data_IF_125055931412
#
_entry.id   IF_125055931412
#
_cell.length_a   1.000
_cell.length_b   1.000
_cell.length_c   1.000
_cell.angle_alpha   90.00
_cell.angle_beta   90.00
_cell.angle_gamma   90.00
#
_symmetry.space_group_name_H-M   'P 1'
#
loop_
_entity.id
_entity.type
_entity.pdbx_description
1 polymer ?
#
# COMPACT_ATOMS: atom_id res chain seq x y z
N UNK A 1 1.38 -8.50 33.01
CA UNK A 1 2.27 -9.66 33.32
C UNK A 1 3.07 -10.42 32.12
N UNK A 2 2.89 -11.23 31.38
CA UNK A 2 4.11 -11.29 30.59
C UNK A 2 5.33 -10.57 30.09
N UNK A 3 5.06 -9.03 30.02
CA UNK A 3 5.90 -8.42 29.48
C UNK A 3 7.11 -8.22 30.49
N UNK A 4 6.62 -7.47 31.56
CA UNK A 4 6.72 -7.49 32.84
C UNK A 4 8.19 -8.76 33.30
N UNK A 5 7.92 -10.47 32.77
CA UNK A 5 8.44 -11.08 33.00
C UNK A 5 9.51 -11.35 31.48
N UNK A 6 9.76 -10.74 30.83
CA UNK A 6 10.72 -10.74 29.99
C UNK A 6 10.47 -11.79 28.72
N UNK A 7 8.98 -11.99 28.83
CA UNK A 7 8.50 -12.83 27.67
C UNK A 7 8.46 -12.45 25.85
N UNK A 8 9.15 -12.98 25.24
CA UNK A 8 8.78 -12.95 24.15
C UNK A 8 7.71 -13.29 23.14
N UNK A 9 8.01 -13.11 21.87
CA UNK A 9 6.79 -13.41 21.30
C UNK A 9 6.18 -14.74 20.81
N UNK A 10 7.73 -15.20 20.59
CA UNK A 10 7.48 -16.85 20.68
C UNK A 10 7.40 -17.49 21.94
N UNK A 11 7.93 -17.43 22.52
CA UNK A 11 7.24 -17.65 24.27
C UNK A 11 5.78 -17.90 24.29
N UNK A 12 5.04 -16.47 24.38
CA UNK A 12 3.88 -16.62 24.47
C UNK A 12 2.79 -17.02 22.83
N UNK A 13 3.20 -17.11 21.60
CA UNK A 13 2.43 -17.99 20.71
C UNK A 13 2.96 -19.44 20.93
N UNK A 14 3.81 -20.04 21.55
CA UNK A 14 4.13 -21.48 21.72
C UNK A 14 2.81 -21.80 23.36
N UNK A 15 3.07 -21.04 24.12
CA UNK A 15 1.77 -20.96 25.62
C UNK A 15 0.95 -20.44 25.12
N UNK A 16 0.48 -20.20 23.78
CA UNK A 16 -0.97 -20.18 23.37
C UNK A 16 -1.61 -21.36 22.98
N UNK A 17 -0.11 -22.08 22.62
CA UNK A 17 -0.66 -23.35 21.67
C UNK A 17 -0.49 -23.62 20.52
N UNK A 18 -0.49 -21.73 19.61
CA UNK A 18 -0.52 -21.65 18.78
C UNK A 18 0.49 -22.16 17.28
N UNK A 19 1.44 -22.99 17.58
CA UNK A 19 2.14 -23.96 17.04
C UNK A 19 1.84 -25.17 16.23
N UNK A 20 0.37 -25.07 16.99
CA UNK A 20 -0.20 -26.63 16.72
C UNK A 20 -1.87 -26.03 16.23
N UNK A 21 -2.13 -24.64 15.97
CA UNK A 21 -3.48 -24.50 15.75
C UNK A 21 -3.67 -24.87 14.11
N UNK A 22 -2.48 -25.19 13.10
CA UNK A 22 -2.77 -25.91 11.86
C UNK A 22 -4.09 -24.52 11.24
N UNK A 23 -4.74 -24.90 10.33
CA UNK A 23 -5.85 -24.32 9.31
C UNK A 23 -6.51 -22.97 10.17
N UNK A 24 -6.69 -23.11 11.54
CA UNK A 24 -7.48 -22.38 12.02
C UNK A 24 -6.68 -21.10 13.09
N UNK A 25 -5.50 -21.60 12.58
CA UNK A 25 -4.79 -20.01 13.55
C UNK A 25 -5.03 -18.53 13.70
N UNK A 26 -6.02 -18.21 12.33
CA UNK A 26 -6.13 -17.23 12.44
C UNK A 26 -7.66 -16.62 13.08
N UNK A 27 -8.39 -17.92 13.21
CA UNK A 27 -9.50 -17.90 13.63
C UNK A 27 -9.53 -18.05 15.28
N UNK A 28 -8.21 -18.20 15.88
CA UNK A 28 -8.81 -18.34 17.41
C UNK A 28 -8.45 -17.52 17.87
N UNK A 29 -8.81 -17.18 19.30
CA UNK A 29 -9.30 -16.40 20.29
C UNK A 29 -7.70 -16.22 21.01
N UNK A 30 -6.94 -17.22 20.73
CA UNK A 30 -5.91 -17.20 21.16
C UNK A 30 -4.60 -16.13 20.67
N UNK A 31 -5.12 -16.56 19.24
CA UNK A 31 -4.60 -15.77 17.93
C UNK A 31 -4.47 -14.20 18.51
N UNK A 32 -5.78 -13.46 18.49
CA UNK A 32 -6.19 -12.45 18.90
C UNK A 32 -5.37 -11.85 19.57
N UNK A 33 -5.25 -12.92 20.85
CA UNK A 33 -4.82 -12.20 22.46
C UNK A 33 -3.10 -12.46 22.39
N UNK A 34 -2.52 -13.00 21.25
CA UNK A 34 -1.26 -13.09 20.83
C UNK A 34 -0.83 -11.66 19.82
N UNK A 35 -1.06 -11.48 19.09
CA UNK A 35 -1.34 -10.53 18.36
C UNK A 35 -1.42 -9.05 18.90
N UNK A 36 -2.58 -9.20 20.01
CA UNK A 36 -2.46 -7.75 21.05
C UNK A 36 -1.24 -7.45 21.68
N UNK A 37 -0.34 -8.92 22.45
CA UNK A 37 0.72 -9.08 22.54
C UNK A 37 1.43 -8.78 21.81
N UNK A 38 1.81 -9.04 21.02
CA UNK A 38 2.80 -8.30 19.64
C UNK A 38 2.85 -7.11 19.54
N UNK A 39 1.41 -6.88 19.20
CA UNK A 39 1.65 -4.83 19.34
C UNK A 39 2.35 -4.57 20.56
N UNK A 40 1.95 -5.07 21.60
CA UNK A 40 2.80 -4.41 23.07
C UNK A 40 3.64 -4.35 23.49
N UNK A 41 4.53 -5.50 22.49
CA UNK A 41 6.15 -5.00 22.46
C UNK A 41 6.67 -4.32 20.77
N UNK A 42 6.29 -4.54 20.25
CA UNK A 42 6.50 -3.68 18.86
C UNK A 42 5.35 -3.19 17.66
N UNK A 43 4.74 -2.02 17.84
CA UNK A 43 3.55 -1.82 17.05
C UNK A 43 3.57 -0.77 16.07
N UNK A 44 5.37 -0.28 15.76
CA UNK A 44 5.84 -0.62 14.60
C UNK A 44 5.97 -1.52 13.61
N UNK A 45 6.44 -2.38 13.79
CA UNK A 45 7.06 -3.61 13.36
C UNK A 45 5.88 -4.86 13.78
N UNK A 46 4.51 -4.43 14.72
CA UNK A 46 4.03 -5.94 14.47
C UNK A 46 4.00 -7.25 13.19
N UNK A 47 3.24 -6.65 12.41
CA UNK A 47 3.16 -8.13 10.90
C UNK A 47 4.42 -8.46 11.19
N UNK A 48 5.85 -7.67 10.58
CA UNK A 48 7.19 -8.25 10.48
C UNK A 48 7.50 -9.61 11.49
N UNK A 49 7.40 -8.82 12.90
CA UNK A 49 7.20 -9.34 13.87
C UNK A 49 6.53 -10.81 14.03
N UNK A 50 5.29 -10.94 13.86
CA UNK A 50 4.23 -11.79 13.55
C UNK A 50 4.89 -13.08 13.16
N UNK A 51 4.94 -12.56 11.36
CA UNK A 51 5.75 -13.66 10.33
C UNK A 51 7.20 -14.19 10.52
N UNK A 52 7.64 -13.38 11.41
CA UNK A 52 8.97 -14.10 11.62
C UNK A 52 8.96 -15.07 12.86
N UNK A 53 7.91 -14.68 13.91
CA UNK A 53 7.48 -15.80 14.72
C UNK A 53 6.83 -16.98 14.03
N UNK A 54 5.79 -16.71 13.58
CA UNK A 54 4.63 -17.77 12.94
C UNK A 54 6.53 -18.92 11.85
N UNK A 55 6.86 -18.41 10.98
CA UNK A 55 8.39 -18.69 10.36
C UNK A 55 9.11 -20.34 11.01
N UNK A 56 9.06 -19.77 12.28
CA UNK A 56 9.74 -20.96 13.41
C UNK A 56 9.12 -21.96 13.72
N UNK A 57 8.34 -21.90 13.21
CA UNK A 57 6.43 -23.32 13.77
C UNK A 57 5.74 -23.51 12.32
N UNK A 58 5.73 -22.87 11.23
CA UNK A 58 5.49 -23.54 10.38
C UNK A 58 6.03 -23.30 8.75
N UNK A 59 5.80 -24.39 8.19
CA UNK A 59 6.73 -24.25 6.73
C UNK A 59 6.17 -23.31 5.90
N UNK A 60 7.09 -22.69 5.34
CA UNK A 60 6.10 -21.68 4.05
C UNK A 60 5.08 -22.63 3.65
N UNK A 61 5.26 -23.43 3.10
CA UNK A 61 3.91 -24.06 2.25
C UNK A 61 2.17 -24.10 3.14
N UNK A 62 2.79 -24.41 4.41
CA UNK A 62 1.51 -24.62 5.54
C UNK A 62 1.01 -23.00 6.08
N UNK A 63 2.12 -21.76 5.88
CA UNK A 63 1.64 -20.89 6.05
C UNK A 63 1.34 -19.93 4.46
N UNK A 64 1.30 -20.33 3.47
CA UNK A 64 0.89 -20.24 2.44
C UNK A 64 -0.91 -20.57 2.08
N UNK A 65 -0.87 -22.04 2.58
CA UNK A 65 -2.07 -22.40 2.62
C UNK A 65 -3.20 -21.71 3.75
N UNK A 66 -2.40 -21.87 4.98
CA UNK A 66 -3.29 -21.57 6.32
C UNK A 66 -3.78 -19.64 5.92
N UNK A 67 -2.86 -18.70 5.27
CA UNK A 67 -2.80 -17.39 4.89
C UNK A 67 -3.99 -17.17 3.58
N UNK A 68 -3.96 -17.87 2.61
CA UNK A 68 -4.59 -17.79 1.89
C UNK A 68 -6.09 -18.85 1.93
N UNK A 69 -6.60 -20.08 3.12
CA UNK A 69 -7.63 -19.58 3.64
C UNK A 69 -8.28 -18.65 4.38
N UNK A 70 -7.33 -18.00 5.23
CA UNK A 70 -7.82 -17.04 6.17
C UNK A 70 -8.46 -15.76 5.21
N UNK A 71 -7.92 -15.68 3.59
CA UNK A 71 -8.41 -14.41 3.25
C UNK A 71 -9.53 -14.79 2.55
N UNK A 72 -10.36 -15.95 2.14
CA UNK A 72 -11.64 -16.67 1.74
C UNK A 72 -12.60 -15.54 2.75
N UNK A 73 -12.41 -15.39 4.43
CA UNK A 73 -13.09 -15.22 5.38
C UNK A 73 -13.05 -13.24 5.90
N UNK A 74 -14.02 -12.82 5.82
CA UNK A 74 -13.98 -11.42 5.86
C UNK A 74 -13.00 -10.95 7.09
N UNK A 75 -13.31 -11.45 8.44
CA UNK A 75 -12.75 -11.42 9.62
C UNK A 75 -11.14 -11.59 9.77
N UNK A 76 -10.92 -12.57 9.27
CA UNK A 76 -9.14 -13.05 9.16
C UNK A 76 -8.28 -12.41 7.94
N UNK A 77 -9.14 -11.95 6.63
CA UNK A 77 -9.02 -10.98 5.54
C UNK A 77 -7.34 -10.05 6.11
N UNK A 78 -7.68 -9.34 6.52
CA UNK A 78 -6.88 -8.21 7.03
C UNK A 78 -5.58 -8.79 7.30
N UNK A 79 -5.51 -9.60 8.47
CA UNK A 79 -4.57 -9.84 9.29
C UNK A 79 -4.02 -11.06 7.96
N UNK A 80 -4.93 -11.75 7.69
CA UNK A 80 -4.31 -12.74 5.94
C UNK A 80 -3.05 -12.20 4.96
N UNK A 81 -3.73 -10.60 4.60
CA UNK A 81 -3.13 -9.54 3.33
C UNK A 81 -2.38 -9.54 4.33
N UNK A 82 -1.84 -9.13 5.53
CA UNK A 82 -0.68 -9.01 5.98
C UNK A 82 0.60 -10.25 5.55
N UNK A 83 0.07 -10.73 6.41
CA UNK A 83 1.03 -11.97 6.11
C UNK A 83 1.57 -12.61 4.74
N UNK A 84 0.42 -12.22 4.08
CA UNK A 84 1.06 -12.57 2.26
C UNK A 84 1.84 -11.63 1.74
N UNK A 85 1.74 -10.35 2.38
CA UNK A 85 2.44 -9.14 1.92
C UNK A 85 3.90 -9.68 2.45
N UNK A 86 4.35 -9.88 3.83
CA UNK A 86 5.37 -10.24 4.69
C UNK A 86 5.90 -11.26 3.50
N UNK A 87 5.39 -12.38 3.66
CA UNK A 87 5.88 -13.60 2.82
C UNK A 87 6.65 -13.51 1.39
N UNK A 88 5.84 -12.23 0.74
CA UNK A 88 6.39 -11.51 -0.45
C UNK A 88 7.63 -10.90 -0.23
N UNK A 89 7.76 -10.49 1.16
CA UNK A 89 8.84 -9.16 1.42
C UNK A 89 10.32 -10.69 1.41
N UNK A 90 9.77 -11.53 2.47
CA UNK A 90 11.09 -12.40 2.70
C UNK A 90 11.22 -13.42 1.64
N UNK A 91 10.69 -13.48 0.63
CA UNK A 91 10.89 -14.24 -0.52
C UNK A 91 11.29 -13.16 -1.82
N UNK A 92 11.75 -11.82 -0.86
CA UNK A 92 12.74 -10.43 -1.84
C UNK A 92 11.43 -10.57 -3.04
N UNK A 93 10.51 -10.30 -3.03
CA UNK A 93 9.57 -9.96 -4.20
C UNK A 93 9.80 -8.52 -4.66
N UNK A 94 9.80 -8.40 -5.83
CA UNK A 94 9.67 -6.61 -6.27
C UNK A 94 8.32 -6.18 -5.94
N UNK A 95 8.23 -4.46 -6.08
CA UNK A 95 7.08 -4.01 -6.53
C UNK A 95 6.42 -4.31 -7.73
N UNK A 96 7.89 -5.18 -8.75
CA UNK A 96 7.30 -5.19 -10.35
C UNK A 96 6.73 -6.67 -10.23
N UNK A 97 7.60 -7.41 -9.90
CA UNK A 97 7.03 -8.82 -9.52
C UNK A 97 5.54 -8.91 -9.23
N UNK A 98 5.17 -8.21 -8.00
CA UNK A 98 3.89 -8.14 -7.19
C UNK A 98 3.31 -7.65 -7.97
N UNK A 99 3.04 -6.42 -8.95
CA UNK A 99 2.55 -5.45 -10.29
C UNK A 99 1.79 -6.60 -11.35
N UNK A 100 3.04 -7.17 -12.07
CA UNK A 100 2.89 -8.44 -12.46
C UNK A 100 1.76 -10.13 -12.02
N UNK A 101 2.18 -10.29 -10.80
CA UNK A 101 1.54 -11.44 -10.03
C UNK A 101 -0.03 -11.16 -10.13
N UNK A 102 -0.40 -9.88 -9.90
CA UNK A 102 -1.48 -9.21 -9.93
C UNK A 102 -2.06 -8.78 -11.03
N UNK A 103 -1.38 -9.04 -12.49
CA UNK A 103 -1.60 -8.73 -13.07
C UNK A 103 -2.14 -7.27 -13.35
N UNK A 104 -1.97 -6.46 -13.04
CA UNK A 104 -1.71 -4.99 -13.59
C UNK A 104 -1.27 -4.52 -14.57
N UNK A 105 -0.23 -5.26 -14.78
CA UNK A 105 0.27 -5.01 -16.27
C UNK A 105 -0.66 -5.39 -17.49
N UNK A 106 -1.57 -5.89 -17.45
CA UNK A 106 -2.87 -6.32 -18.08
C UNK A 106 -3.81 -5.67 -18.05
N UNK A 107 -3.86 -4.93 -17.26
CA UNK A 107 -5.11 -4.27 -17.08
C UNK A 107 -5.37 -2.38 -17.60
N UNK A 108 -4.01 -2.08 -18.50
CA UNK A 108 -4.23 -0.76 -19.43
C UNK A 108 -4.98 -0.07 -18.56
N UNK A 109 -6.30 0.88 -19.03
CA UNK A 109 -6.70 1.68 -18.64
C UNK A 109 -7.75 1.78 -17.46
N UNK A 110 -7.57 0.45 -17.15
CA UNK A 110 -8.46 -0.02 -15.87
C UNK A 110 -8.05 -0.28 -15.07
N UNK A 111 -6.06 -0.41 -15.16
CA UNK A 111 -5.11 -0.65 -13.91
C UNK A 111 -5.91 0.32 -12.80
N UNK A 112 -6.50 1.56 -12.44
CA UNK A 112 -6.51 2.05 -11.23
C UNK A 112 -8.16 1.58 -10.47
N UNK A 113 -8.76 0.72 -11.44
CA UNK A 113 -10.00 0.50 -10.84
C UNK A 113 -10.30 -1.19 -10.48
N UNK A 114 -8.99 -2.13 -10.98
CA UNK A 114 -9.07 -3.10 -9.99
C UNK A 114 -8.44 -3.21 -8.97
N UNK A 115 -9.20 -4.12 -8.27
CA UNK A 115 -9.35 -4.16 -6.92
C UNK A 115 -7.75 -4.88 -6.17
N UNK A 116 -7.06 -5.10 -6.87
CA UNK A 116 -5.68 -5.45 -6.85
C UNK A 116 -4.81 -4.27 -6.96
N UNK A 117 -5.56 -3.21 -7.62
CA UNK A 117 -4.18 -1.92 -7.40
C UNK A 117 -3.94 -1.83 -5.76
N UNK A 118 -4.90 -1.97 -4.85
CA UNK A 118 -4.99 -1.81 -3.55
C UNK A 118 -4.04 -2.33 -2.92
N UNK A 119 -4.13 -3.82 -3.08
CA UNK A 119 -2.88 -4.35 -2.96
C UNK A 119 -1.44 -4.22 -2.71
N UNK A 120 -1.08 -3.91 -4.58
CA UNK A 120 0.05 -3.45 -5.00
C UNK A 120 0.40 -2.37 -4.28
N UNK A 121 -0.23 -1.01 -3.65
CA UNK A 121 0.06 0.09 -3.21
C UNK A 121 0.14 -0.24 -1.55
N UNK A 122 -0.42 -0.90 -1.43
CA UNK A 122 0.10 -1.37 -0.05
C UNK A 122 1.16 -2.37 0.55
N UNK A 123 1.84 -3.06 -0.78
CA UNK A 123 2.72 -3.42 -0.58
C UNK A 123 3.87 -3.15 -0.60
N UNK A 124 3.81 -2.08 -2.05
CA UNK A 124 5.06 -1.20 -2.19
C UNK A 124 5.14 0.02 -0.94
N UNK A 125 4.31 0.62 -0.16
CA UNK A 125 4.30 1.54 0.79
C UNK A 125 5.58 0.55 1.86
N UNK A 126 4.99 -0.48 2.28
CA UNK A 126 5.46 -1.30 2.99
C UNK A 126 7.32 -2.10 2.59
N UNK A 127 7.54 -2.10 1.39
CA UNK A 127 8.96 -2.47 1.21
C UNK A 127 9.67 -1.37 1.74
N UNK A 128 9.19 -0.06 2.05
CA UNK A 128 10.29 0.86 1.88
C UNK A 128 11.70 1.02 1.52
N UNK A 129 11.42 0.68 0.65
CA UNK A 129 12.59 0.33 -0.72
C UNK A 129 13.56 1.84 -0.88
N UNK A 130 12.49 2.93 -0.69
CA UNK A 130 12.89 4.24 -0.55
C UNK A 130 13.11 5.31 0.51
N UNK A 131 14.17 4.60 1.08
CA UNK A 131 14.53 5.72 2.43
C UNK A 131 14.64 6.57 2.53
N UNK A 132 15.39 7.45 0.99
CA UNK A 132 15.28 8.91 1.11
C UNK A 132 14.16 9.41 0.66
N UNK A 133 12.70 9.31 0.45
CA UNK A 133 11.12 9.66 0.23
C UNK A 133 10.69 9.36 1.65
N UNK A 134 9.39 10.01 1.84
CA UNK A 134 8.70 9.01 2.78
C UNK A 134 8.00 8.24 2.00
N UNK A 135 7.41 7.16 2.60
CA UNK A 135 6.86 6.13 2.18
C UNK A 135 5.69 6.44 1.30
N UNK A 136 5.08 7.30 2.01
CA UNK A 136 3.87 7.59 1.19
C UNK A 136 3.98 7.77 -0.51
N UNK A 137 5.12 8.43 -0.83
CA UNK A 137 5.61 8.22 -2.32
C UNK A 137 5.95 7.33 -3.00
N UNK A 138 6.09 6.03 -2.86
CA UNK A 138 6.66 4.91 -2.70
C UNK A 138 6.23 4.17 -3.99
N UNK A 139 5.19 4.51 -4.08
CA UNK A 139 3.84 3.93 -5.30
C UNK A 139 3.60 4.63 -6.23
N UNK A 140 3.87 6.00 -6.20
CA UNK A 140 4.20 7.02 -6.94
C UNK A 140 5.30 6.92 -7.91
N UNK A 141 6.56 6.68 -7.04
CA UNK A 141 7.75 6.45 -7.52
C UNK A 141 8.38 5.59 -8.12
N UNK A 142 6.91 4.26 -7.96
CA UNK A 142 6.88 3.22 -8.93
C UNK A 142 6.90 3.17 -9.88
N UNK A 143 4.97 3.58 -10.17
CA UNK A 143 4.27 4.05 -10.49
C UNK A 143 4.92 4.61 -11.98
N UNK A 144 6.01 6.05 -11.81
CA UNK A 144 6.80 6.83 -12.81
C UNK A 144 7.73 5.87 -13.67
N UNK A 145 8.13 4.70 -12.91
CA UNK A 145 9.31 3.99 -13.82
C UNK A 145 8.50 3.32 -15.22
N UNK A 146 6.93 2.98 -14.83
CA UNK A 146 6.53 2.75 -15.82
C UNK A 146 5.17 3.65 -17.11
N UNK A 147 4.76 4.71 -16.66
CA UNK A 147 3.81 5.66 -16.98
C UNK A 147 5.12 6.92 -16.88
N UNK A 148 4.85 7.82 -18.13
CA UNK A 148 5.40 9.31 -17.83
C UNK A 148 5.09 9.86 -17.22
N UNK A 149 5.93 11.16 -16.47
CA UNK A 149 5.49 11.96 -15.33
C UNK A 149 4.37 12.67 -15.45
N UNK A 150 3.74 13.32 -16.35
CA UNK A 150 2.50 13.76 -17.17
C UNK A 150 1.49 12.79 -17.29
N UNK A 151 2.18 11.86 -18.12
CA UNK A 151 1.02 10.83 -18.08
C UNK A 151 0.58 9.53 -16.74
N UNK A 152 1.38 9.90 -16.31
CA UNK A 152 0.57 9.06 -14.39
C UNK A 152 -0.25 10.44 -14.15
N UNK A 153 -0.28 11.56 -14.31
CA UNK A 153 -1.11 12.59 -13.26
C UNK A 153 -2.49 12.62 -14.62
N UNK A 154 -2.37 12.45 -15.40
CA UNK A 154 -3.63 12.92 -16.59
C UNK A 154 -4.06 11.22 -16.50
N UNK A 155 -4.02 10.02 -16.06
CA UNK A 155 -4.44 8.83 -15.84
C UNK A 155 -4.98 8.63 -14.58
N UNK A 156 -4.31 8.98 -13.27
CA UNK A 156 -4.74 9.22 -12.45
C UNK A 156 -6.15 10.02 -12.21
N UNK A 157 -5.68 11.67 -12.65
CA UNK A 157 -7.22 12.46 -12.81
C UNK A 157 -8.24 11.80 -13.59
N UNK A 158 -8.36 11.00 -15.18
CA UNK A 158 -9.37 10.51 -15.06
C UNK A 158 -10.00 9.46 -14.71
N UNK A 159 -9.42 8.41 -14.51
CA UNK A 159 -9.69 7.39 -13.68
C UNK A 159 -10.50 8.47 -12.63
N UNK A 160 -10.14 9.16 -11.86
CA UNK A 160 -10.88 9.36 -10.81
C UNK A 160 -12.25 10.35 -11.40
N UNK A 161 -12.35 10.80 -11.95
CA UNK A 161 -13.66 11.59 -12.92
C UNK A 161 -14.46 10.38 -13.35
N UNK A 162 -14.04 9.03 -13.99
CA UNK A 162 -14.54 7.96 -14.02
C UNK A 162 -15.10 7.37 -12.74
N UNK A 163 -14.37 6.73 -11.75
CA UNK A 163 -14.84 6.72 -10.75
C UNK A 163 -15.66 7.11 -9.85
N UNK A 164 -16.10 8.36 -9.83
CA UNK A 164 -17.08 9.30 -8.97
C UNK A 164 -16.48 9.59 -7.95
N UNK A 165 -17.33 10.18 -6.90
CA UNK A 165 -16.86 10.73 -5.70
C UNK A 165 -16.81 9.78 -4.36
N UNK A 166 -17.16 8.72 -4.34
CA UNK A 166 -17.66 7.57 -3.39
C UNK A 166 -16.72 6.60 -3.58
N UNK A 167 -16.33 5.66 -2.82
CA UNK A 167 -16.08 4.22 -2.88
C UNK A 167 -14.54 4.10 -2.70
N UNK A 168 -14.13 2.61 -2.28
CA UNK A 168 -12.84 2.36 -2.19
C UNK A 168 -11.87 2.78 -3.37
N UNK A 169 -12.29 2.40 -4.63
CA UNK A 169 -11.37 3.27 -5.70
C UNK A 169 -11.18 4.39 -5.74
N UNK A 170 -11.95 5.40 -5.26
CA UNK A 170 -12.37 6.58 -5.53
C UNK A 170 -11.03 7.12 -4.42
N UNK A 171 -11.05 6.47 -3.28
CA UNK A 171 -10.76 7.25 -2.08
C UNK A 171 -8.71 6.89 -2.61
N UNK A 172 -8.84 5.77 -3.04
CA UNK A 172 -7.44 5.18 -3.52
C UNK A 172 -6.76 5.96 -4.67
N UNK A 173 -7.42 6.38 -5.70
CA UNK A 173 -7.68 7.26 -6.60
C UNK A 173 -7.22 8.29 -6.01
N UNK A 174 -7.86 9.67 -5.09
CA UNK A 174 -7.45 10.76 -4.28
C UNK A 174 -6.24 10.62 -3.86
N UNK A 175 -6.04 9.69 -2.82
CA UNK A 175 -4.80 9.25 -2.18
C UNK A 175 -3.52 9.36 -3.27
N UNK A 176 -3.58 8.57 -4.07
CA UNK A 176 -2.39 8.40 -5.44
C UNK A 176 -2.38 9.80 -5.89
N UNK A 177 -3.01 10.44 -6.37
CA UNK A 177 -3.31 11.91 -6.96
C UNK A 177 -2.74 12.92 -5.99
N UNK A 178 -3.55 12.79 -4.95
CA UNK A 178 -2.47 13.68 -3.74
C UNK A 178 -1.36 13.46 -3.25
N UNK A 179 -0.99 12.04 -2.90
CA UNK A 179 0.52 11.99 -2.91
C UNK A 179 1.65 12.63 -4.26
N UNK A 180 0.77 12.24 -5.51
CA UNK A 180 1.52 13.14 -6.68
C UNK A 180 1.84 14.33 -6.65
N UNK A 181 0.79 14.68 -6.40
CA UNK A 181 0.40 16.91 -6.20
C UNK A 181 1.72 16.89 -5.17
N UNK A 182 1.27 16.44 -3.97
CA UNK A 182 2.52 16.65 -2.72
C UNK A 182 3.83 16.60 -2.83
N UNK A 183 4.10 15.36 -3.87
CA UNK A 183 5.57 15.59 -4.35
C UNK A 183 6.03 16.30 -5.15
N UNK A 184 5.11 16.81 -6.20
CA UNK A 184 5.21 17.83 -7.31
C UNK A 184 5.46 19.69 -6.61
N UNK A 185 4.58 19.51 -5.50
CA UNK A 185 4.30 20.73 -4.93
C UNK A 185 6.21 20.70 -3.59
N UNK A 186 5.89 19.82 -2.91
CA UNK A 186 7.19 19.72 -1.82
C UNK A 186 8.78 19.24 -2.20
N UNK A 187 8.47 18.10 -3.01
CA UNK A 187 10.05 17.62 -3.52
C UNK A 187 10.68 18.08 -4.87
N UNK A 188 9.76 18.36 -5.83
CA UNK A 188 9.70 19.33 -7.02
C UNK A 188 9.95 20.71 -6.97
N UNK A 189 9.15 21.86 -6.10
CA UNK A 189 8.99 23.07 -6.59
C UNK A 189 8.14 23.35 -7.84
N UNK A 190 7.21 22.38 -7.78
CA UNK A 190 5.83 22.84 -9.02
C UNK A 190 5.07 24.19 -8.22
N UNK A 191 4.81 25.27 -8.94
CA UNK A 191 3.53 25.51 -8.82
C UNK A 191 2.59 25.60 -9.83
N UNK A 192 1.50 26.08 -10.19
CA UNK A 192 0.66 25.42 -10.89
C UNK A 192 0.50 26.24 -12.32
N UNK A 193 1.67 27.45 -12.36
CA UNK A 193 2.50 27.88 -13.44
C UNK A 193 3.01 26.66 -14.74
N UNK A 194 3.84 26.38 -13.70
CA UNK A 194 4.97 25.01 -14.30
C UNK A 194 4.14 23.91 -14.44
N UNK A 195 3.10 23.46 -14.19
CA UNK A 195 2.17 22.28 -13.88
C UNK A 195 1.51 22.23 -15.25
N UNK A 196 0.82 23.62 -15.68
CA UNK A 196 0.40 24.21 -16.77
C UNK A 196 1.51 24.20 -18.37
N UNK A 197 2.71 24.54 -17.86
CA UNK A 197 3.59 24.57 -19.06
C UNK A 197 4.12 22.99 -19.32
N UNK A 198 4.28 22.27 -18.11
CA UNK A 198 4.52 20.75 -18.22
C UNK A 198 3.38 19.95 -19.32
N UNK A 199 2.17 19.55 -18.70
CA UNK A 199 0.98 19.63 -19.66
C UNK A 199 1.03 20.09 -20.62
N UNK A 200 0.97 21.56 -20.92
CA UNK A 200 0.54 21.77 -22.13
C UNK A 200 1.33 21.40 -23.59
N UNK A 201 2.80 20.63 -23.17
CA UNK A 201 3.71 19.32 -24.16
C UNK A 201 2.73 18.68 -24.95
N UNK A 202 1.32 18.36 -24.78
CA UNK A 202 0.42 17.66 -25.18
C UNK A 202 -1.24 18.49 -25.31
N UNK A 203 -1.06 19.39 -26.25
CA UNK A 203 -2.01 20.65 -25.70
C UNK A 203 -3.36 20.22 -25.90
N UNK A 204 -3.78 18.78 -26.95
CA UNK A 204 -5.00 18.47 -27.09
C UNK A 204 -5.40 16.80 -26.13
N UNK A 205 -4.71 17.11 -25.28
CA UNK A 205 -5.17 15.64 -24.32
C UNK A 205 -6.10 16.75 -23.30
N UNK A 206 -7.56 16.07 -23.36
CA UNK A 206 -8.23 16.64 -22.33
C UNK A 206 -8.11 16.28 -21.09
N UNK A 207 -7.35 15.28 -20.55
CA UNK A 207 -7.01 15.11 -19.32
C UNK A 207 -6.17 16.19 -18.69
N UNK A 208 -5.81 16.73 -19.63
CA UNK A 208 -4.67 17.71 -19.00
C UNK A 208 -6.02 18.61 -17.59
N UNK A 209 -6.76 19.11 -18.38
CA UNK A 209 -7.56 19.78 -17.28
C UNK A 209 -7.86 19.92 -15.91
N UNK A 210 -8.35 18.41 -15.99
CA UNK A 210 -7.97 17.71 -14.56
C UNK A 210 -7.06 17.29 -13.73
N UNK A 211 -5.62 17.81 -14.55
CA UNK A 211 -4.67 17.71 -13.51
C UNK A 211 -4.18 19.31 -13.11
N UNK A 212 -4.64 20.06 -14.45
CA UNK A 212 -4.69 21.58 -13.91
C UNK A 212 -5.25 22.19 -12.90
N UNK A 213 -6.67 21.65 -13.19
CA UNK A 213 -7.48 22.40 -12.30
C UNK A 213 -7.37 21.38 -10.98
N UNK A 214 -7.26 20.50 -10.66
CA UNK A 214 -7.00 19.42 -9.14
C UNK A 214 -5.55 19.52 -8.66
N UNK A 215 -4.51 20.48 -9.32
CA UNK A 215 -3.40 20.63 -9.05
C UNK A 215 -3.42 21.97 -8.34
N UNK A 216 -3.97 22.72 -9.08
CA UNK A 216 -4.70 24.09 -8.77
C UNK A 216 -5.30 24.36 -7.02
N UNK A 217 -6.13 23.32 -6.96
CA UNK A 217 -6.62 23.59 -6.13
C UNK A 217 -6.44 23.21 -4.70
N UNK A 218 -4.96 21.86 -5.26
CA UNK A 218 -4.88 21.06 -3.59
C UNK A 218 -3.17 22.39 -3.49
N UNK A 219 -2.85 22.88 -4.28
CA UNK A 219 -1.35 23.80 -4.24
C UNK A 219 -2.17 24.90 -3.27
N UNK A 220 -3.23 25.35 -3.34
CA UNK A 220 -3.84 26.48 -2.59
C UNK A 220 -4.60 25.93 -1.46
N UNK A 221 -5.01 24.56 -1.08
CA UNK A 221 -5.02 24.36 0.22
C UNK A 221 -3.85 23.92 0.68
N UNK A 222 -2.88 23.32 0.60
CA UNK A 222 -1.58 23.41 0.92
C UNK A 222 -0.98 24.53 1.41
N UNK A 223 -1.13 26.02 1.70
CA UNK A 223 -0.53 26.86 1.82
C UNK A 223 0.15 27.12 0.51
N UNK A 224 -0.10 26.72 -0.72
CA UNK A 224 0.67 27.27 -1.48
C UNK A 224 0.00 28.88 -2.34
N UNK A 225 1.30 29.91 -2.37
CA UNK A 225 0.74 31.11 -2.73
C UNK A 225 0.52 31.35 -4.68
N UNK A 226 -0.64 32.18 -4.53
CA UNK A 226 -0.45 32.19 -5.90
C UNK A 226 -0.13 33.60 -6.88
N UNK A 227 0.87 34.12 -5.98
CA UNK A 227 1.42 35.36 -6.25
C UNK A 227 1.88 35.47 -8.15
N UNK A 228 1.41 36.30 -8.86
CA UNK A 228 1.37 36.42 -10.30
C UNK A 228 2.68 36.98 -10.43
#
# INVERSE_FOLDING_TARGET
>A
MWRSQGKTADDIFRRLGLSKAGGNLFESSQFDTWVSYVKLLDDSNTDDLMFSVMKKHYSDEILENITAQAKTEPSTRIVASSMEAEMWRSQGRTADDIFKFLRLDKAGDDLFDARTADTWVSYVERLNKYEKYPKEYAAILELQKRFDYVDLARMLSHAKIQAGVTGHAAARLNRLRNQQFDQWMNLKGLDPGRVTTLVARQPHDIRNAGVILGFYDFYKANGGSLLL
#
